data_IF_647529405449
#
_entry.id   IF_647529405449
#
_cell.length_a   1.000
_cell.length_b   1.000
_cell.length_c   1.000
_cell.angle_alpha   90.00
_cell.angle_beta   90.00
_cell.angle_gamma   90.00
#
_symmetry.space_group_name_H-M   'P 1'
#
loop_
_entity.id
_entity.type
_entity.pdbx_description
1 polymer ?
#
# COMPACT_ATOMS: atom_id res chain seq x y z
N UNK A 1 -5.88 28.67 0.08
CA UNK A 1 -5.40 27.67 1.43
C UNK A 1 -4.53 26.37 0.78
N UNK A 2 -2.91 26.10 1.22
CA UNK A 2 -2.32 25.18 0.55
C UNK A 2 -3.71 23.57 0.79
N UNK A 3 -3.73 22.64 0.07
CA UNK A 3 -4.29 21.41 -0.09
C UNK A 3 -3.59 20.46 1.42
N UNK A 4 -4.18 20.21 2.02
CA UNK A 4 -4.13 19.48 3.14
C UNK A 4 -3.45 18.41 2.37
N UNK A 5 -1.61 17.69 2.57
CA UNK A 5 -1.31 16.66 1.71
C UNK A 5 -1.49 15.25 1.93
N UNK A 6 -1.47 14.54 0.90
CA UNK A 6 -2.48 14.00 0.60
C UNK A 6 -1.58 12.39 1.55
N UNK A 7 -2.14 11.45 2.15
CA UNK A 7 -1.99 10.54 2.74
C UNK A 7 -2.91 9.26 2.83
N UNK A 8 -1.87 8.00 2.64
CA UNK A 8 -2.01 6.54 2.82
C UNK A 8 -3.85 6.01 3.96
N UNK A 9 -4.77 6.14 3.01
CA UNK A 9 -5.78 5.90 4.28
C UNK A 9 -6.46 4.57 3.91
N UNK A 10 -5.80 3.60 3.43
CA UNK A 10 -6.37 2.51 3.24
C UNK A 10 -5.59 1.52 2.18
N UNK A 11 -5.52 0.01 2.70
CA UNK A 11 -4.74 -0.69 2.02
C UNK A 11 -5.69 -2.07 1.24
N UNK A 12 -5.70 -1.99 0.28
CA UNK A 12 -6.43 -3.36 -0.44
C UNK A 12 -6.08 -4.45 -1.02
N UNK A 13 -6.52 -5.41 -0.44
CA UNK A 13 -5.52 -6.76 -1.27
C UNK A 13 -6.82 -6.99 -2.64
N UNK A 14 -5.63 -7.54 -3.78
CA UNK A 14 -7.12 -8.13 -4.33
C UNK A 14 -6.54 -9.64 -4.62
N UNK A 15 -7.23 -10.92 -4.29
CA UNK A 15 -6.55 -11.83 -4.41
C UNK A 15 -7.57 -12.81 -5.22
N UNK A 16 -6.97 -13.79 -5.93
CA UNK A 16 -7.61 -15.16 -6.81
C UNK A 16 -8.22 -16.26 -5.49
N UNK A 17 -7.66 -16.28 -4.40
CA UNK A 17 -8.17 -17.20 -3.51
C UNK A 17 -8.31 -16.18 -2.11
N UNK A 18 -9.36 -15.49 -1.78
CA UNK A 18 -9.87 -14.72 -0.69
C UNK A 18 -9.48 -15.29 0.68
N UNK A 19 -10.29 -16.48 0.88
CA UNK A 19 -10.00 -17.38 2.15
C UNK A 19 -8.61 -17.66 2.41
N UNK A 20 -7.60 -18.54 1.72
CA UNK A 20 -6.34 -18.64 2.11
C UNK A 20 -5.81 -17.32 2.33
N UNK A 21 -5.84 -16.17 1.60
CA UNK A 21 -5.25 -14.63 2.08
C UNK A 21 -5.61 -14.11 3.69
N UNK A 22 -7.36 -14.76 3.95
CA UNK A 22 -7.78 -14.54 4.54
C UNK A 22 -7.09 -15.73 6.06
N UNK A 23 -6.31 -16.55 6.25
CA UNK A 23 -5.49 -16.92 6.89
C UNK A 23 -4.77 -17.32 6.54
N UNK A 24 -3.30 -16.60 5.86
CA UNK A 24 -2.53 -16.31 5.68
C UNK A 24 -2.41 -15.00 6.60
N UNK A 25 -2.91 -13.84 6.33
CA UNK A 25 -2.56 -12.75 6.86
C UNK A 25 -3.02 -12.37 8.18
N UNK A 26 -4.30 -13.28 8.68
CA UNK A 26 -4.64 -14.17 10.26
C UNK A 26 -3.15 -14.87 10.98
N UNK A 27 -2.78 -15.42 10.33
CA UNK A 27 -1.59 -16.12 10.92
C UNK A 27 -0.28 -15.11 10.92
N UNK A 28 -0.09 -14.45 10.60
CA UNK A 28 1.11 -13.78 10.64
C UNK A 28 0.96 -12.05 11.09
N UNK A 29 -0.15 -12.04 10.52
CA UNK A 29 -0.64 -9.91 11.53
C UNK A 29 -1.33 -10.35 12.30
N UNK A 30 -2.12 -11.30 12.70
CA UNK A 30 -3.59 -11.43 13.76
C UNK A 30 -4.33 -10.81 13.49
N UNK A 31 -4.78 -10.65 11.87
CA UNK A 31 -5.67 -10.09 11.31
C UNK A 31 -7.12 -10.59 11.03
N UNK A 32 -8.27 -10.26 11.54
CA UNK A 32 -9.68 -10.57 10.56
C UNK A 32 -10.65 -9.94 10.12
N UNK A 33 -11.13 -11.59 8.93
CA UNK A 33 -12.11 -9.95 8.46
C UNK A 33 -13.75 -10.24 8.57
N UNK A 34 -14.12 -9.12 7.81
CA UNK A 34 -15.78 -8.85 8.08
C UNK A 34 -16.13 -8.35 7.03
N UNK A 35 -17.62 -9.25 6.84
CA UNK A 35 -18.01 -8.71 5.58
C UNK A 35 -18.22 -6.97 5.34
N UNK A 36 -17.99 -5.91 4.20
CA UNK A 36 -18.50 -4.68 3.98
C UNK A 36 -18.32 -5.04 2.83
N UNK A 37 -19.79 -3.42 3.25
CA UNK A 37 -19.82 -3.07 1.55
C UNK A 37 -20.92 -4.26 0.48
N UNK A 38 -21.21 -3.54 -0.34
CA UNK A 38 -22.26 -4.24 -0.87
C UNK A 38 -22.10 -5.72 -1.31
N UNK A 39 -23.10 -5.98 -0.97
CA UNK A 39 -22.81 -7.46 -1.19
C UNK A 39 -22.48 -8.51 -2.70
N UNK A 40 -22.66 -7.42 -3.32
CA UNK A 40 -22.51 -8.12 -5.28
C UNK A 40 -20.74 -8.12 -5.26
N UNK A 41 -20.01 -7.28 -4.57
CA UNK A 41 -18.66 -7.22 -4.91
C UNK A 41 -17.49 -8.30 -4.08
N UNK A 42 -18.11 -9.50 -3.46
CA UNK A 42 -17.52 -10.04 -2.81
C UNK A 42 -15.81 -9.10 -1.69
N UNK A 43 -16.39 -8.01 -1.24
CA UNK A 43 -15.70 -7.84 -0.56
C UNK A 43 -15.29 -7.75 0.78
N UNK A 44 -14.08 -8.39 1.57
CA UNK A 44 -14.50 -8.12 2.97
C UNK A 44 -13.27 -7.00 3.80
N UNK A 45 -13.53 -6.14 4.67
CA UNK A 45 -12.71 -5.15 5.96
C UNK A 45 -11.68 -6.22 6.41
N UNK A 46 -10.04 -5.61 6.27
CA UNK A 46 -9.12 -6.48 7.54
C UNK A 46 -9.78 -5.21 8.48
N UNK A 47 -9.41 -6.01 10.01
CA UNK A 47 -9.71 -5.67 10.86
C UNK A 47 -8.05 -5.83 11.14
N UNK A 48 -7.46 -5.27 12.10
CA UNK A 48 -6.20 -4.73 13.24
C UNK A 48 -6.84 -4.41 14.55
N UNK A 49 -6.61 -5.09 15.61
CA UNK A 49 -7.53 -5.08 16.89
C UNK A 49 -8.74 -4.53 16.81
N UNK A 50 -9.65 -4.51 15.82
CA UNK A 50 -11.38 -4.37 15.74
C UNK A 50 -11.52 -2.68 14.87
N UNK A 51 -10.12 -2.73 14.38
CA UNK A 51 -10.16 -1.32 13.47
C UNK A 51 -9.95 -1.85 11.98
N UNK A 52 -10.66 -1.03 11.50
CA UNK A 52 -10.52 -1.12 9.87
C UNK A 52 -9.53 -0.17 8.88
N UNK A 53 -8.35 -1.59 8.77
CA UNK A 53 -7.11 -1.10 8.35
C UNK A 53 -7.14 -1.41 6.51
N UNK A 54 -8.14 -2.07 6.18
CA UNK A 54 -8.34 -2.41 4.45
C UNK A 54 -8.84 -2.91 4.32
N UNK A 55 -8.50 -3.59 3.04
CA UNK A 55 -9.70 -4.68 2.35
C UNK A 55 -9.09 -5.62 1.33
N UNK A 56 -10.36 -6.69 1.47
CA UNK A 56 -9.66 -7.85 0.81
C UNK A 56 -10.76 -8.10 -0.50
N UNK A 57 -10.53 -8.10 -1.90
CA UNK A 57 -11.52 -8.25 -2.71
C UNK A 57 -11.00 -9.50 -3.92
N UNK A 58 -12.20 -10.49 -4.31
CA UNK A 58 -11.21 -11.18 -4.96
C UNK A 58 -11.29 -10.75 -6.53
N UNK A 59 -10.85 -11.93 -6.89
CA UNK A 59 -10.35 -11.40 -8.78
C UNK A 59 -11.08 -12.49 -8.85
N UNK A 60 -12.11 -11.43 -9.75
CA UNK A 60 -13.44 -12.53 -10.60
C UNK A 60 -12.56 -12.67 -12.03
N UNK A 61 -13.11 -13.82 -12.39
CA UNK A 61 -12.17 -14.59 -13.47
C UNK A 61 -12.65 -13.30 -15.22
N UNK A 62 -13.68 -12.68 -14.70
CA UNK A 62 -13.29 -11.21 -16.02
C UNK A 62 -12.31 -10.50 -15.92
N UNK A 63 -11.94 -10.06 -14.25
CA UNK A 63 -10.74 -9.31 -13.56
C UNK A 63 -9.52 -10.18 -14.28
N UNK A 64 -9.35 -11.50 -13.86
CA UNK A 64 -8.24 -11.67 -14.21
C UNK A 64 -7.91 -12.26 -15.47
N UNK A 65 -8.61 -12.50 -16.74
CA UNK A 65 -8.63 -12.17 -17.98
C UNK A 65 -8.16 -10.73 -18.00
N UNK A 66 -9.09 -9.53 -17.64
CA UNK A 66 -8.20 -8.04 -17.76
C UNK A 66 -7.04 -7.75 -17.29
N UNK A 67 -6.32 -8.91 -17.02
CA UNK A 67 -4.71 -8.22 -16.30
C UNK A 67 -4.67 -8.42 -15.05
N UNK A 68 -5.39 -8.45 -14.21
CA UNK A 68 -5.28 -7.94 -12.85
C UNK A 68 -4.83 -8.96 -12.03
N UNK A 69 -3.73 -9.11 -10.95
CA UNK A 69 -2.97 -10.01 -10.31
C UNK A 69 -3.07 -9.85 -8.95
N UNK A 70 -2.91 -11.02 -8.44
CA UNK A 70 -2.77 -11.09 -6.59
C UNK A 70 -1.65 -9.92 -6.39
N UNK A 71 -2.38 -9.21 -5.37
CA UNK A 71 -1.29 -8.02 -5.26
C UNK A 71 -1.80 -6.74 -4.47
N UNK A 72 -1.19 -6.05 -3.55
CA UNK A 72 -1.67 -4.90 -2.48
C UNK A 72 -1.59 -3.56 -3.69
N UNK A 73 -2.84 -2.64 -3.29
CA UNK A 73 -2.72 -1.45 -3.59
C UNK A 73 -3.28 -0.56 -2.57
N UNK A 74 -2.38 0.57 -2.26
CA UNK A 74 -2.71 1.35 -1.48
C UNK A 74 -3.54 2.58 -2.55
N UNK A 75 -4.68 2.85 -1.15
CA UNK A 75 -5.31 4.30 -1.49
C UNK A 75 -4.56 5.85 -0.59
N UNK A 76 -4.72 6.64 -1.91
CA UNK A 76 -4.16 8.06 -1.42
C UNK A 76 -5.63 9.06 -1.17
N UNK A 77 -5.93 9.35 -0.54
CA UNK A 77 -6.71 10.73 0.05
C UNK A 77 -6.13 11.43 -0.83
N UNK A 78 -7.71 12.14 -1.74
CA UNK A 78 -7.66 13.42 -2.66
C UNK A 78 -8.37 14.22 -2.19
N UNK A 79 -8.93 15.46 -2.55
CA UNK A 79 -9.76 16.48 -2.20
C UNK A 79 -11.04 16.20 -3.55
N UNK A 80 -10.54 16.12 -4.56
CA UNK A 80 -11.12 15.79 -5.67
C UNK A 80 -10.43 14.82 -6.92
N UNK A 81 -11.43 13.28 -7.03
CA UNK A 81 -10.61 12.34 -7.61
C UNK A 81 -10.52 12.56 -9.16
N UNK A 82 -11.85 13.14 -9.77
CA UNK A 82 -11.68 13.55 -10.96
C UNK A 82 -10.59 14.09 -11.70
N UNK A 83 -10.39 15.86 -10.86
CA UNK A 83 -8.94 16.50 -11.01
C UNK A 83 -7.92 15.65 -11.14
N UNK A 84 -7.80 14.74 -10.01
CA UNK A 84 -6.72 13.94 -9.86
C UNK A 84 -6.19 13.23 -10.90
N UNK A 85 -7.38 12.09 -10.99
CA UNK A 85 -7.46 11.43 -12.36
C UNK A 85 -7.01 12.45 -13.48
N UNK A 86 -7.51 13.65 -14.43
CA UNK A 86 -7.14 14.23 -15.12
C UNK A 86 -5.49 14.38 -15.10
N UNK A 87 -5.19 15.61 -13.67
CA UNK A 87 -3.67 15.57 -13.98
C UNK A 87 -3.14 13.98 -13.89
N UNK A 88 -3.13 13.05 -14.02
CA UNK A 88 -2.44 11.92 -13.74
C UNK A 88 -2.33 11.31 -15.16
N UNK A 89 -3.82 11.23 -15.93
CA UNK A 89 -3.50 11.68 -17.48
C UNK A 89 -2.60 12.22 -17.98
N UNK A 90 -2.70 13.63 -17.61
CA UNK A 90 -1.97 14.66 -18.53
C UNK A 90 -0.43 14.62 -18.41
N UNK A 91 -0.23 14.12 -17.29
CA UNK A 91 1.54 13.82 -16.88
C UNK A 91 1.66 12.03 -17.46
N UNK A 92 0.81 11.36 -18.09
CA UNK A 92 1.46 10.19 -18.77
C UNK A 92 0.94 9.06 -18.01
N UNK A 93 0.50 8.98 -17.28
CA UNK A 93 -0.20 7.98 -16.14
C UNK A 93 -1.98 7.46 -16.72
N UNK A 94 -2.34 6.53 -16.14
CA UNK A 94 -3.61 5.71 -16.81
C UNK A 94 -4.61 5.88 -15.90
N UNK A 95 -5.67 6.02 -16.46
CA UNK A 95 -7.02 5.51 -15.45
C UNK A 95 -7.39 4.39 -15.77
N UNK A 96 -7.55 3.14 -14.97
CA UNK A 96 -8.15 1.99 -15.22
C UNK A 96 -9.64 1.79 -14.69
N UNK A 97 -9.62 2.65 -13.55
CA UNK A 97 -11.64 2.68 -13.38
C UNK A 97 -11.65 3.62 -12.30
N UNK A 98 -12.82 4.00 -12.49
CA UNK A 98 -13.27 5.62 -11.63
C UNK A 98 -14.48 5.30 -11.07
N UNK A 99 -15.28 5.33 -9.63
CA UNK A 99 -16.66 4.82 -9.67
C UNK A 99 -16.73 5.44 -8.27
N UNK A 100 -17.96 5.95 -7.56
CA UNK A 100 -18.85 6.34 -6.33
C UNK A 100 -19.76 4.88 -6.31
N UNK A 101 -19.09 4.66 -4.50
CA UNK A 101 -19.24 3.63 -3.81
C UNK A 101 -19.95 4.00 -2.42
N UNK A 102 -21.48 4.17 -2.52
CA UNK A 102 -22.31 4.92 -1.58
C UNK A 102 -21.86 4.54 0.11
N UNK A 103 -21.80 5.53 0.80
CA UNK A 103 -21.46 4.94 1.85
C UNK A 103 -19.68 4.82 2.67
N UNK A 104 -19.10 4.98 1.14
CA UNK A 104 -17.72 4.44 1.15
C UNK A 104 -16.67 5.62 0.84
N UNK A 105 -17.58 6.49 -0.59
CA UNK A 105 -16.85 7.43 -1.38
C UNK A 105 -16.28 7.22 -2.96
N UNK A 106 -16.02 8.56 -3.39
CA UNK A 106 -15.61 8.54 -4.59
C UNK A 106 -14.28 7.80 -4.81
N UNK A 107 -13.78 6.92 -5.95
CA UNK A 107 -11.99 6.44 -6.06
C UNK A 107 -11.62 6.11 -7.07
N UNK A 108 -10.94 6.29 -7.59
CA UNK A 108 -10.03 5.71 -9.32
C UNK A 108 -8.75 4.94 -9.06
N UNK A 109 -8.94 3.44 -9.51
CA UNK A 109 -7.60 3.31 -9.57
C UNK A 109 -7.02 3.62 -11.04
N UNK A 110 -5.48 4.14 -10.65
CA UNK A 110 -4.88 4.74 -11.31
C UNK A 110 -3.17 3.97 -11.60
N UNK A 111 -2.60 4.37 -12.66
CA UNK A 111 -0.96 4.15 -12.28
C UNK A 111 0.04 5.25 -12.75
N UNK A 112 1.13 5.59 -12.45
CA UNK A 112 1.88 6.46 -12.49
C UNK A 112 2.38 5.98 -14.22
N UNK A 113 3.32 7.22 -14.84
CA UNK A 113 3.74 7.22 -15.94
C UNK A 113 4.89 5.78 -15.84
N UNK A 114 5.20 5.28 -15.15
CA UNK A 114 6.02 4.23 -15.26
C UNK A 114 5.22 3.13 -14.83
N UNK A 115 4.16 2.43 -14.47
CA UNK A 115 3.53 1.38 -14.73
C UNK A 115 2.60 1.46 -13.11
N UNK A 116 3.32 1.83 -12.15
CA UNK A 116 3.00 1.89 -10.46
C UNK A 116 1.34 1.92 -10.23
N UNK A 117 0.71 0.98 -9.80
CA UNK A 117 -1.04 1.09 -9.83
C UNK A 117 -1.11 1.01 -7.90
N UNK A 118 -1.97 2.27 -7.84
CA UNK A 118 -2.70 2.64 -7.02
C UNK A 118 -4.19 3.16 -6.90
N UNK A 119 -4.88 3.61 -5.99
CA UNK A 119 -5.93 4.50 -5.68
C UNK A 119 -6.08 5.61 -5.35
N UNK A 120 -6.20 6.67 -6.02
CA UNK A 120 -6.49 7.95 -5.35
C UNK A 120 -8.50 7.90 -5.16
N UNK A 121 -8.52 8.16 -3.71
CA UNK A 121 -9.68 8.36 -2.86
C UNK A 121 -10.06 9.61 -2.48
N UNK A 122 -11.80 9.80 -2.26
CA UNK A 122 -12.07 10.82 -1.67
C UNK A 122 -13.63 10.02 -0.84
N UNK A 123 -13.00 9.64 0.56
CA UNK A 123 -13.89 8.99 1.54
C UNK A 123 -15.36 9.93 1.58
N UNK A 124 -16.39 9.06 2.00
CA UNK A 124 -17.71 10.26 2.46
C UNK A 124 -16.58 11.01 3.39
N UNK A 125 -17.65 11.89 4.39
CA UNK A 125 -17.46 12.35 5.68
C UNK A 125 -17.91 11.28 6.29
N UNK A 126 -17.21 10.72 7.56
CA UNK A 126 -17.65 9.88 8.80
C UNK A 126 -17.71 10.43 10.18
N UNK A 127 -18.36 9.99 11.54
CA UNK A 127 -18.19 10.79 12.57
C UNK A 127 -16.93 10.09 13.35
N UNK A 128 -16.26 9.14 12.48
CA UNK A 128 -15.20 8.11 13.04
C UNK A 128 -13.99 8.86 13.05
N UNK A 129 -13.58 9.91 12.06
CA UNK A 129 -12.83 11.00 12.11
C UNK A 129 -11.34 10.04 11.33
N UNK A 130 -10.08 10.56 11.13
CA UNK A 130 -9.27 10.31 10.21
C UNK A 130 -8.88 8.40 10.14
N UNK A 131 -9.04 7.43 9.12
CA UNK A 131 -8.49 6.53 8.71
C UNK A 131 -6.86 6.04 9.45
N UNK A 132 -7.40 5.03 10.60
CA UNK A 132 -6.25 4.46 11.19
C UNK A 132 -5.19 3.71 9.99
N UNK A 133 -5.51 3.52 9.27
CA UNK A 133 -5.26 1.95 7.91
C UNK A 133 -3.38 2.66 8.22
N UNK A 134 -3.28 3.41 8.02
CA UNK A 134 -1.49 3.79 8.39
C UNK A 134 -0.94 4.71 9.69
N UNK A 135 -0.74 3.97 10.21
CA UNK A 135 -0.35 4.05 11.74
C UNK A 135 1.32 4.07 12.35
N UNK A 136 2.15 4.60 11.71
CA UNK A 136 3.26 3.86 12.14
C UNK A 136 3.91 3.46 13.56
N UNK A 137 4.38 1.95 13.61
CA UNK A 137 4.60 1.34 14.93
C UNK A 137 3.46 0.80 15.76
N UNK A 138 1.95 0.99 15.22
CA UNK A 138 0.76 -0.22 15.79
C UNK A 138 0.53 -0.99 14.99
N UNK A 139 0.99 -1.99 16.03
CA UNK A 139 0.66 -3.59 14.94
C UNK A 139 -0.51 -3.35 14.53
N UNK A 140 -0.17 -4.37 13.39
CA UNK A 140 -0.83 -4.73 12.25
C UNK A 140 -1.69 -3.61 11.12
N UNK A 141 -0.99 -2.36 11.44
CA UNK A 141 -1.23 -0.94 10.67
C UNK A 141 -0.34 -0.88 9.90
N UNK A 142 -0.25 -0.45 8.33
CA UNK A 142 0.77 0.31 8.02
C UNK A 142 1.51 0.96 8.32
N UNK A 143 2.87 0.44 8.07
CA UNK A 143 3.80 1.40 8.98
C UNK A 143 5.09 2.61 8.05
N UNK A 144 4.88 1.96 7.08
CA UNK A 144 5.78 2.52 5.58
C UNK A 144 5.38 2.71 4.11
N UNK A 145 5.54 2.80 3.36
CA UNK A 145 5.06 2.33 2.12
C UNK A 145 6.45 2.96 1.10
N UNK A 146 6.82 1.70 0.40
CA UNK A 146 7.95 1.98 -1.39
C UNK A 146 7.29 1.75 -2.51
N UNK A 147 7.88 3.24 -3.01
CA UNK A 147 7.51 2.46 -4.56
C UNK A 147 9.59 2.12 -4.94
N UNK A 148 8.95 1.19 -5.91
CA UNK A 148 9.92 0.68 -6.08
C UNK A 148 9.96 1.02 -7.87
N UNK A 149 10.60 1.78 -8.52
CA UNK A 149 10.44 2.34 -9.66
C UNK A 149 12.18 2.39 -10.80
N UNK A 150 11.73 2.38 -12.23
CA UNK A 150 13.02 2.28 -12.81
C UNK A 150 13.63 3.77 -12.93
N UNK A 151 12.56 4.76 -12.64
CA UNK A 151 13.25 6.28 -12.34
C UNK A 151 12.56 7.08 -11.32
N UNK A 152 13.45 6.77 -10.65
CA UNK A 152 12.96 7.22 -8.99
C UNK A 152 12.98 9.04 -9.07
N UNK A 153 13.71 9.74 -9.51
CA UNK A 153 13.51 11.55 -10.16
C UNK A 153 12.30 11.50 -10.40
N UNK A 154 11.82 11.03 -12.01
CA UNK A 154 10.78 11.00 -12.35
C UNK A 154 9.62 11.16 -11.76
N UNK A 155 9.65 9.96 -11.09
CA UNK A 155 8.50 9.31 -10.06
C UNK A 155 8.18 10.71 -8.90
N UNK A 156 9.77 11.08 -8.55
CA UNK A 156 9.63 11.76 -7.09
C UNK A 156 8.36 13.21 -7.60
N UNK A 157 9.13 13.90 -8.50
CA UNK A 157 8.19 15.11 -9.57
C UNK A 157 6.74 14.72 -9.49
N UNK A 158 6.55 13.55 -10.23
CA UNK A 158 4.99 13.36 -10.46
C UNK A 158 4.38 12.80 -8.79
N UNK A 159 4.71 12.58 -7.75
CA UNK A 159 4.26 12.09 -6.70
C UNK A 159 4.06 13.49 -5.98
N UNK A 160 5.36 13.93 -6.24
CA UNK A 160 4.81 15.46 -5.22
C UNK A 160 4.03 16.68 -5.95
N UNK A 161 3.91 16.75 -6.89
CA UNK A 161 2.85 17.55 -8.03
C UNK A 161 1.68 17.07 -7.65
N UNK A 162 1.46 16.03 -7.81
CA UNK A 162 -0.20 15.38 -7.53
C UNK A 162 -0.25 14.97 -5.85
N UNK A 163 -0.05 15.23 -5.35
CA UNK A 163 -0.30 14.49 -3.38
C UNK A 163 0.16 15.75 -2.73
N UNK A 164 1.07 16.94 -2.97
CA UNK A 164 1.87 17.97 -2.34
C UNK A 164 2.52 17.24 -1.73
N UNK A 165 3.10 16.13 -1.77
CA UNK A 165 4.54 15.25 -1.04
C UNK A 165 5.63 16.46 -0.50
N UNK A 166 6.06 16.52 0.72
CA UNK A 166 8.02 17.16 0.42
C UNK A 166 8.90 15.91 0.66
N UNK A 167 10.31 16.21 0.32
CA UNK A 167 10.91 15.31 0.76
C UNK A 167 12.47 16.02 1.17
N UNK A 168 12.06 15.69 2.62
CA UNK A 168 13.45 16.70 3.05
C UNK A 168 14.71 15.84 3.25
N UNK A 169 14.72 14.83 2.95
CA UNK A 169 16.17 13.87 3.12
C UNK A 169 16.17 12.46 2.21
N UNK A 170 17.56 12.49 1.38
CA UNK A 170 17.40 11.61 0.63
C UNK A 170 18.35 10.54 1.33
N UNK A 171 18.86 9.42 1.38
CA UNK A 171 20.05 8.20 2.21
C UNK A 171 20.29 8.11 0.84
N UNK A 172 21.67 7.59 0.33
CA UNK A 172 22.54 7.23 -0.25
C UNK A 172 22.36 5.75 -0.45
N UNK A 173 22.02 4.35 -0.98
CA UNK A 173 21.52 3.20 -0.86
C UNK A 173 22.71 2.66 -2.17
N UNK A 174 23.73 2.86 -1.88
CA UNK A 174 24.91 2.49 -3.34
C UNK A 174 24.33 2.40 -4.52
N UNK A 175 24.69 1.25 -4.81
CA UNK A 175 24.30 0.24 -6.41
C UNK A 175 23.04 0.96 -6.90
N UNK A 176 21.60 1.20 -5.95
CA UNK A 176 19.91 1.28 -6.19
C UNK A 176 19.95 3.28 -6.25
N UNK A 177 21.10 4.16 -6.03
CA UNK A 177 20.89 5.28 -5.59
C UNK A 177 20.72 5.68 -4.60
N UNK A 178 19.84 6.66 -4.70
CA UNK A 178 18.97 7.30 -3.82
C UNK A 178 17.78 6.98 -2.98
N UNK A 179 17.65 6.75 -1.72
CA UNK A 179 16.32 6.54 -1.33
C UNK A 179 15.64 7.87 -0.76
N UNK A 180 14.61 8.19 -1.73
CA UNK A 180 14.08 9.65 -1.64
C UNK A 180 13.28 9.33 -0.93
N UNK A 181 13.40 9.81 0.85
CA UNK A 181 11.89 10.04 1.46
C UNK A 181 10.95 11.33 1.27
N UNK A 182 9.87 10.59 2.06
CA UNK A 182 8.45 11.40 1.45
C UNK A 182 7.86 12.30 2.71
N UNK A 183 7.21 12.90 2.77
CA UNK A 183 6.73 13.66 4.23
C UNK A 183 5.05 14.28 3.70
N UNK A 184 4.76 13.87 4.83
CA UNK A 184 3.28 14.38 5.50
C UNK A 184 2.87 15.72 6.72
N UNK A 185 2.79 16.49 6.35
CA UNK A 185 2.36 17.39 7.78
C UNK A 185 4.35 17.06 8.37
N UNK A 186 5.20 16.77 8.09
CA UNK A 186 6.37 16.56 8.75
C UNK A 186 6.48 14.92 8.79
N UNK A 187 6.08 14.26 9.26
CA UNK A 187 6.06 12.67 9.52
C UNK A 187 6.53 12.14 7.84
N UNK A 188 7.32 11.33 7.88
CA UNK A 188 7.66 10.51 6.94
C UNK A 188 6.55 9.44 6.89
N UNK A 189 6.54 8.87 5.32
CA UNK A 189 5.31 8.00 5.16
C UNK A 189 5.58 7.26 4.17
N UNK A 190 6.71 7.34 3.33
CA UNK A 190 6.76 6.42 1.86
C UNK A 190 8.52 7.02 1.79
N UNK A 191 8.68 6.53 0.63
CA UNK A 191 10.34 6.21 -0.09
C UNK A 191 10.03 5.76 -1.37
N UNK A 192 10.36 6.70 -2.46
CA UNK A 192 10.62 6.01 -3.59
C UNK A 192 12.24 5.84 -4.18
N UNK A 193 12.54 5.03 -4.37
CA UNK A 193 13.85 4.77 -5.12
C UNK A 193 14.01 3.86 -6.54
N UNK A 194 14.83 3.60 -6.98
CA UNK A 194 15.45 2.77 -8.27
C UNK A 194 15.44 1.72 -8.15
N UNK A 195 14.82 0.77 -8.62
CA UNK A 195 14.96 -0.96 -7.84
C UNK A 195 14.97 -1.90 -9.22
N UNK A 196 16.14 -2.08 -9.90
CA UNK A 196 16.53 -2.67 -11.01
C UNK A 196 16.06 -3.88 -10.88
N UNK A 197 16.30 -4.82 -9.90
CA UNK A 197 15.36 -5.93 -9.15
C UNK A 197 14.15 -6.48 -9.70
N UNK A 198 12.99 -5.62 -9.44
CA UNK A 198 11.74 -5.62 -9.72
C UNK A 198 11.27 -5.76 -11.57
N UNK A 199 10.68 -6.69 -11.69
CA UNK A 199 10.29 -6.36 -13.51
C UNK A 199 9.50 -5.32 -13.58
N UNK A 200 8.34 -4.87 -12.73
CA UNK A 200 7.26 -3.81 -12.95
C UNK A 200 7.59 -2.67 -11.54
N UNK A 201 7.34 -1.18 -12.23
CA UNK A 201 7.27 -0.30 -11.22
C UNK A 201 6.16 -1.12 -9.74
N UNK A 202 6.49 -0.77 -8.92
CA UNK A 202 4.92 -1.05 -7.68
C UNK A 202 5.10 -0.90 -6.81
N UNK A 203 4.13 0.19 -5.61
CA UNK A 203 4.01 -0.01 -4.71
C UNK A 203 4.52 -1.03 -3.92
N UNK A 204 5.24 -1.20 -2.68
CA UNK A 204 5.75 -2.01 -1.54
C UNK A 204 4.77 -1.41 0.10
N UNK A 205 4.07 -2.10 0.58
CA UNK A 205 3.37 -1.24 2.05
C UNK A 205 3.78 -2.41 2.54
N UNK A 206 4.15 -1.62 3.98
CA UNK A 206 4.75 -2.57 5.17
C UNK A 206 4.08 -2.81 6.22
N UNK A 207 3.50 -3.64 7.27
CA UNK A 207 2.69 -3.68 8.30
C UNK A 207 3.40 -3.77 9.40
N UNK A 208 2.88 -3.00 10.60
CA UNK A 208 4.08 -3.57 11.96
C UNK A 208 3.67 -4.76 12.57
N UNK A 209 4.80 -5.37 13.10
CA UNK A 209 4.61 -6.98 13.31
C UNK A 209 5.66 -6.47 14.98
N UNK A 210 5.23 -7.05 16.23
CA UNK A 210 5.82 -7.07 16.97
C UNK A 210 6.89 -7.32 17.40
N UNK A 211 7.50 -8.71 16.85
CA UNK A 211 9.25 -9.28 16.47
C UNK A 211 9.33 -9.68 15.12
N UNK A 212 9.89 -9.26 14.53
CA UNK A 212 10.64 -9.20 13.10
C UNK A 212 11.07 -11.06 12.81
N UNK A 213 11.87 -11.55 13.80
CA UNK A 213 12.25 -13.12 13.45
C UNK A 213 10.82 -14.09 14.07
N UNK A 214 9.71 -13.82 15.05
CA UNK A 214 9.21 -14.25 15.22
C UNK A 214 8.15 -14.33 13.95
N UNK A 215 7.57 -12.90 13.63
CA UNK A 215 6.82 -12.73 12.20
C UNK A 215 7.54 -13.28 10.81
N UNK A 216 8.81 -13.46 10.44
CA UNK A 216 9.20 -14.43 9.75
C UNK A 216 9.12 -16.05 9.43
N UNK A 217 9.14 -16.24 10.98
CA UNK A 217 8.41 -17.55 11.15
C UNK A 217 7.22 -18.07 10.99
N UNK A 218 6.17 -16.87 11.32
CA UNK A 218 5.05 -17.16 10.83
C UNK A 218 4.72 -17.36 9.80
N UNK A 219 5.72 -16.37 8.53
CA UNK A 219 5.53 -16.18 6.80
C UNK A 219 5.38 -17.46 6.68
N UNK A 220 6.92 -18.24 7.07
CA UNK A 220 7.30 -19.52 6.27
C UNK A 220 6.09 -20.46 6.64
N UNK A 221 5.55 -20.51 8.32
CA UNK A 221 4.76 -21.59 8.41
C UNK A 221 3.66 -21.28 7.75
N UNK A 222 3.11 -20.07 7.35
CA UNK A 222 2.01 -19.98 6.90
C UNK A 222 2.13 -20.40 5.00
N UNK A 223 2.78 -20.55 4.35
CA UNK A 223 3.57 -20.85 3.06
C UNK A 223 4.00 -19.94 2.34
N UNK A 224 4.43 -18.75 2.65
CA UNK A 224 4.20 -17.50 2.55
C UNK A 224 6.23 -17.78 1.71
N UNK A 225 6.40 -16.90 1.53
CA UNK A 225 8.17 -16.63 1.17
C UNK A 225 8.86 -15.55 1.66
N UNK A 226 10.03 -15.43 2.18
CA UNK A 226 10.94 -14.15 2.29
C UNK A 226 11.72 -13.96 1.36
N UNK A 227 11.65 -12.80 0.55
CA UNK A 227 12.25 -12.39 -0.65
C UNK A 227 13.54 -11.49 -0.07
N UNK A 228 13.68 -10.64 1.35
CA UNK A 228 14.77 -9.81 1.74
C UNK A 228 14.13 -10.05 3.11
N UNK A 229 15.43 -9.48 4.04
CA UNK A 229 15.59 -9.40 5.38
C UNK A 229 15.56 -10.55 6.04
N UNK A 230 15.43 -10.82 7.58
CA UNK A 230 15.39 -9.12 8.37
C UNK A 230 16.80 -8.26 8.57
N UNK A 231 16.67 -6.88 8.05
CA UNK A 231 17.33 -6.07 7.66
C UNK A 231 17.30 -5.07 8.97
N UNK A 232 18.33 -4.48 9.31
CA UNK A 232 18.03 -2.89 10.24
C UNK A 232 17.95 -1.86 9.02
N UNK A 233 16.61 -0.90 9.25
CA UNK A 233 16.25 0.05 8.70
C UNK A 233 16.61 1.69 9.95
N UNK A 234 16.94 2.47 9.45
CA UNK A 234 17.36 3.88 10.04
C UNK A 234 16.46 4.44 11.40
N UNK A 235 15.37 3.98 11.27
CA UNK A 235 14.42 4.02 12.43
C UNK A 235 14.68 3.07 13.92
N UNK A 236 15.54 2.54 13.49
CA UNK A 236 16.09 1.64 14.32
C UNK A 236 14.62 -0.09 14.68
N UNK A 237 14.13 -0.07 13.89
CA UNK A 237 13.07 -1.43 13.64
C UNK A 237 14.20 -2.16 12.67
N UNK A 238 13.47 -3.22 12.20
CA UNK A 238 13.70 -4.55 11.15
C UNK A 238 12.89 -4.96 10.38
N UNK A 239 13.30 -5.06 8.80
CA UNK A 239 12.35 -4.70 8.04
C UNK A 239 12.79 -6.52 7.23
N UNK A 240 11.85 -7.04 6.62
CA UNK A 240 11.66 -8.04 5.88
C UNK A 240 10.46 -7.45 4.64
N UNK A 241 10.94 -8.53 3.45
CA UNK A 241 9.79 -8.39 2.21
C UNK A 241 9.39 -10.06 1.89
N UNK A 242 7.94 -9.99 1.76
CA UNK A 242 7.84 -11.85 1.11
C UNK A 242 6.64 -11.36 0.25
N UNK A 243 6.72 -12.58 -0.08
CA UNK A 243 5.12 -13.22 -0.88
C UNK A 243 4.38 -14.04 -0.21
N UNK A 244 3.34 -13.64 -0.62
CA UNK A 244 1.93 -14.79 0.13
C UNK A 244 1.50 -15.70 -0.70
N UNK A 245 1.29 -17.05 -0.05
CA UNK A 245 0.78 -17.84 -1.16
C UNK A 245 0.03 -18.04 -2.24
N UNK A 246 -0.42 -16.67 -2.47
CA UNK A 246 -1.36 -16.16 -4.30
C UNK A 246 -0.11 -15.62 -4.72
N UNK A 247 1.03 -14.89 -4.47
CA UNK A 247 2.09 -14.41 -5.00
C UNK A 247 1.81 -12.52 -4.76
N UNK A 248 1.16 -12.26 -3.70
CA UNK A 248 1.24 -10.58 -3.41
C UNK A 248 2.47 -10.86 -2.56
N UNK A 249 3.01 -9.35 -3.26
CA UNK A 249 4.23 -8.80 -2.20
C UNK A 249 3.78 -8.24 -1.52
N UNK A 250 4.84 -8.36 0.08
CA UNK A 250 3.89 -7.24 1.13
C UNK A 250 5.54 -7.02 2.46
N UNK A 251 5.74 -6.15 2.95
CA UNK A 251 6.24 -6.08 3.86
C UNK A 251 5.95 -6.36 5.07
N UNK A 252 7.05 -6.37 6.05
CA UNK A 252 7.06 -5.77 7.27
C UNK A 252 8.18 -5.48 8.34
N UNK A 253 7.56 -4.53 9.33
CA UNK A 253 8.09 -3.66 9.82
C UNK A 253 7.73 -4.10 11.50
N UNK A 254 9.15 -4.69 12.47
CA UNK A 254 8.98 -4.59 13.59
C UNK A 254 10.40 -4.82 14.59
N UNK A 255 10.66 -5.16 15.39
CA UNK A 255 11.51 -5.14 16.60
C UNK A 255 12.25 -5.97 16.36
N UNK A 256 13.06 -6.26 16.74
CA UNK A 256 14.26 -7.91 16.81
C UNK A 256 14.21 -7.80 18.26
N UNK A 257 13.85 -8.97 19.28
CA UNK A 257 14.20 -9.57 20.47
C UNK A 257 15.23 -9.81 20.65
#
# INVERSE_FOLDING_TARGET
MPATPSQFIWYGLCSSNPAKAAEFYGAVLGWTVQGSGPTEMNYKAWLAGGEGIGGLLEITPDMALGGMEDGWLGYVDVEDVDASVATIVAKGGHSHMAQTVPGVGRMAMVSDPQGAAFYVMKPEPTDAGPSPAFAPRVLGHGGWNELHTKDSNAASVFYRELLGWTSDASYGMSAMGAYLTFNVGGDAISAIFNSPGFPKPRWLYYFNVDDIDAAKARVEAAGGTINAGPMPVPTGQWMLNATDPQGAMFGLLGDKA
#
